data_IF_314586158098
#
_entry.id   IF_314586158098
#
_cell.length_a   1.000
_cell.length_b   1.000
_cell.length_c   1.000
_cell.angle_alpha   90.00
_cell.angle_beta   90.00
_cell.angle_gamma   90.00
#
_symmetry.space_group_name_H-M   'P 1'
#
loop_
_entity.id
_entity.type
_entity.pdbx_description
1 polymer ?
#
# COMPACT_ATOMS: atom_id res chain seq x y z
N UNK A 1 21.59 -12.53 -35.01
CA UNK A 1 20.47 -12.71 -33.81
C UNK A 1 20.27 -11.50 -33.11
N UNK A 2 19.25 -11.52 -32.37
CA UNK A 2 18.86 -10.40 -31.34
C UNK A 2 19.86 -10.48 -30.24
N UNK A 3 19.74 -9.65 -29.61
CA UNK A 3 20.58 -9.12 -28.27
C UNK A 3 20.08 -10.06 -26.98
N UNK A 4 20.96 -11.05 -26.42
CA UNK A 4 20.37 -11.56 -25.30
C UNK A 4 19.59 -11.29 -24.39
N UNK A 5 20.07 -9.82 -24.03
CA UNK A 5 19.50 -8.74 -22.71
C UNK A 5 17.56 -8.66 -23.59
N UNK A 6 17.55 -8.35 -25.11
CA UNK A 6 16.56 -8.46 -25.36
C UNK A 6 15.59 -9.40 -25.73
N UNK A 7 16.00 -10.69 -24.91
CA UNK A 7 14.87 -11.93 -24.60
C UNK A 7 14.40 -12.23 -23.12
N UNK A 8 14.68 -11.46 -22.88
CA UNK A 8 14.42 -11.47 -20.76
C UNK A 8 13.26 -11.04 -20.73
N UNK A 9 12.48 -11.90 -19.89
CA UNK A 9 10.98 -11.68 -19.03
C UNK A 9 10.79 -10.51 -18.28
N UNK A 10 12.09 -9.32 -17.64
CA UNK A 10 11.94 -8.18 -17.73
C UNK A 10 11.25 -6.98 -19.04
N UNK A 11 11.76 -7.52 -20.39
CA UNK A 11 11.30 -6.67 -21.48
C UNK A 11 10.13 -7.16 -22.19
N UNK A 12 9.07 -6.00 -22.40
CA UNK A 12 7.75 -6.47 -23.61
C UNK A 12 8.38 -5.98 -25.14
N UNK A 13 8.16 -6.76 -25.80
CA UNK A 13 8.46 -6.43 -27.09
C UNK A 13 6.96 -6.33 -27.29
N UNK A 14 7.01 -4.90 -28.29
CA UNK A 14 6.39 -4.28 -29.02
C UNK A 14 6.10 -3.97 -30.68
N UNK A 15 5.72 -4.79 -31.63
CA UNK A 15 5.55 -4.56 -32.89
C UNK A 15 4.79 -3.28 -33.21
N UNK A 16 5.25 -2.09 -33.82
CA UNK A 16 4.95 -0.94 -34.51
C UNK A 16 4.98 -0.81 -35.71
N UNK A 17 4.19 -0.25 -36.93
CA UNK A 17 4.43 0.51 -37.99
C UNK A 17 5.26 1.60 -37.49
N UNK A 18 6.25 2.14 -38.04
CA UNK A 18 7.30 3.32 -38.08
C UNK A 18 6.35 4.36 -39.39
N UNK A 19 6.25 5.90 -39.25
CA UNK A 19 6.17 6.42 -40.23
C UNK A 19 6.24 6.34 -41.49
N UNK A 20 7.35 5.48 -41.97
CA UNK A 20 7.88 5.58 -43.13
C UNK A 20 7.59 4.29 -43.88
N UNK A 21 6.72 3.64 -42.95
CA UNK A 21 5.70 2.39 -43.37
C UNK A 21 7.06 0.85 -42.98
N UNK A 22 7.83 1.20 -42.18
CA UNK A 22 8.61 0.21 -41.83
C UNK A 22 8.39 -0.32 -40.70
N UNK A 23 8.36 -1.72 -40.25
CA UNK A 23 7.88 -2.53 -39.16
C UNK A 23 8.75 -2.65 -38.20
N UNK A 24 9.01 -2.33 -36.73
CA UNK A 24 10.01 -1.77 -35.86
C UNK A 24 9.75 -2.53 -34.75
N UNK A 25 10.31 -3.31 -33.78
CA UNK A 25 10.11 -4.03 -33.00
C UNK A 25 11.00 -2.82 -31.87
N UNK A 26 10.03 -2.47 -31.24
CA UNK A 26 10.05 -1.60 -29.78
C UNK A 26 10.62 -2.51 -28.49
N UNK A 27 11.57 -2.31 -27.92
CA UNK A 27 11.25 -3.19 -26.54
C UNK A 27 10.86 -1.96 -25.64
N UNK A 28 10.19 -2.28 -24.80
CA UNK A 28 9.83 -1.63 -23.38
C UNK A 28 9.69 -2.42 -22.21
N UNK A 29 10.25 -1.54 -20.98
CA UNK A 29 10.35 -2.58 -19.59
C UNK A 29 8.53 -3.15 -19.68
N UNK A 30 8.43 -3.99 -18.52
CA UNK A 30 6.98 -4.89 -18.20
C UNK A 30 6.81 -3.98 -17.02
N UNK A 31 5.38 -3.28 -17.09
CA UNK A 31 4.64 -2.56 -16.15
C UNK A 31 5.06 -3.49 -14.62
N UNK A 32 5.10 -2.96 -13.30
CA UNK A 32 5.30 -3.41 -12.05
C UNK A 32 3.91 -3.82 -11.66
N UNK A 33 3.61 -4.70 -10.81
CA UNK A 33 2.50 -5.28 -10.35
C UNK A 33 1.82 -3.79 -9.02
N UNK A 34 0.06 -3.78 -9.23
CA UNK A 34 -0.39 -3.18 -7.95
C UNK A 34 0.12 -3.16 -6.77
N UNK A 35 0.03 -2.02 -6.11
CA UNK A 35 -0.07 -2.49 -4.59
C UNK A 35 -0.80 -3.20 -3.92
N UNK A 36 -0.66 -3.76 -2.76
CA UNK A 36 -1.76 -4.58 -2.07
C UNK A 36 -1.83 -3.95 -0.70
N UNK A 37 -3.21 -4.18 -0.29
CA UNK A 37 -3.48 -3.68 1.63
C UNK A 37 -2.28 -4.60 2.32
N UNK A 38 -1.42 -4.39 3.33
CA UNK A 38 -1.20 -4.73 4.53
C UNK A 38 -1.80 -6.00 5.66
N UNK A 39 -3.33 -5.56 4.99
CA UNK A 39 -4.67 -6.61 6.27
C UNK A 39 -5.22 -7.54 5.30
N UNK A 40 -6.16 -6.59 4.56
CA UNK A 40 -6.82 -7.77 3.42
C UNK A 40 -6.60 -8.22 1.78
N UNK A 41 -5.36 -7.66 1.59
CA UNK A 41 -4.91 -8.16 0.32
C UNK A 41 -5.55 -7.17 -0.50
N UNK A 42 -6.46 -6.71 -0.64
CA UNK A 42 -7.37 -5.41 -1.40
C UNK A 42 -6.12 -4.70 -2.42
N UNK A 43 -6.33 -4.90 -3.70
CA UNK A 43 -5.36 -3.89 -4.27
C UNK A 43 -5.58 -2.60 -4.10
N UNK A 44 -4.51 -1.65 -4.08
CA UNK A 44 -4.93 -0.04 -3.17
C UNK A 44 -5.15 0.87 -4.91
N UNK A 45 -5.59 2.11 -4.72
CA UNK A 45 -5.81 2.97 -5.87
C UNK A 45 -4.38 3.92 -5.81
N UNK A 46 -3.16 2.88 -5.99
CA UNK A 46 -2.11 3.95 -5.75
C UNK A 46 -1.20 4.22 -7.35
N UNK A 47 -0.41 5.13 -7.75
CA UNK A 47 0.51 4.91 -8.79
C UNK A 47 1.29 3.85 -8.51
N UNK A 48 1.50 2.61 -9.33
CA UNK A 48 2.31 1.66 -9.30
C UNK A 48 3.32 1.23 -10.14
N UNK A 49 3.97 1.87 -11.24
CA UNK A 49 4.47 2.32 -12.54
C UNK A 49 5.83 2.52 -11.55
N UNK A 50 7.09 1.99 -11.08
CA UNK A 50 7.62 2.10 -10.58
C UNK A 50 8.87 3.19 -11.13
N UNK A 51 8.68 3.32 -12.46
CA UNK A 51 9.96 4.28 -13.33
C UNK A 51 9.09 5.65 -13.38
N UNK A 52 7.76 5.61 -13.57
CA UNK A 52 6.75 6.83 -13.17
C UNK A 52 6.65 7.48 -11.92
N UNK A 53 6.44 6.32 -11.03
CA UNK A 53 6.75 6.50 -9.97
C UNK A 53 7.81 7.42 -8.97
N UNK A 54 9.00 7.26 -9.33
CA UNK A 54 10.27 8.06 -8.94
C UNK A 54 10.17 9.45 -9.22
N UNK A 55 9.53 9.68 -10.39
CA UNK A 55 9.16 11.01 -10.86
C UNK A 55 7.86 11.84 -10.02
N UNK A 56 7.17 11.42 -9.97
CA UNK A 56 6.30 12.04 -9.37
C UNK A 56 6.47 12.75 -7.33
N UNK A 57 6.23 13.90 -7.13
CA UNK A 57 5.86 14.17 -5.32
C UNK A 57 5.73 13.62 -4.96
N UNK A 58 5.52 13.92 -3.68
CA UNK A 58 5.12 13.00 -2.63
C UNK A 58 3.80 12.72 -2.53
N UNK A 59 2.91 14.15 -2.49
CA UNK A 59 1.62 13.93 -2.50
C UNK A 59 0.74 12.82 -3.69
N UNK A 60 1.71 12.75 -4.96
CA UNK A 60 0.99 12.13 -5.91
C UNK A 60 1.61 10.70 -5.87
N UNK A 61 1.93 10.04 -4.58
CA UNK A 61 2.40 8.76 -4.27
C UNK A 61 2.46 8.51 -3.47
N UNK A 62 1.05 8.95 -2.77
CA UNK A 62 0.83 8.22 -1.07
C UNK A 62 -0.16 9.25 -1.18
N UNK A 63 -1.30 8.65 -0.57
CA UNK A 63 -2.41 9.37 -0.17
C UNK A 63 -2.45 10.02 1.16
N UNK A 64 -3.48 11.39 0.89
CA UNK A 64 -3.04 11.90 2.53
C UNK A 64 -3.58 11.73 3.79
N UNK A 65 -3.97 10.25 3.78
CA UNK A 65 -5.10 9.71 4.74
C UNK A 65 -3.73 9.17 5.71
N UNK A 66 -4.36 8.55 6.67
CA UNK A 66 -3.53 7.78 7.88
C UNK A 66 -3.52 6.43 7.31
N UNK A 67 -2.16 5.94 7.43
CA UNK A 67 -1.84 4.53 7.31
C UNK A 67 -2.05 3.67 5.55
N UNK A 68 -1.63 4.71 5.18
CA UNK A 68 -1.38 4.57 3.67
C UNK A 68 -1.60 3.41 3.02
N UNK A 69 -0.61 2.36 3.52
CA UNK A 69 -0.44 1.07 3.13
C UNK A 69 -1.47 0.15 3.35
N UNK A 70 -2.53 0.46 3.95
CA UNK A 70 -3.83 0.07 4.44
C UNK A 70 -5.30 0.51 3.26
N UNK A 71 -5.99 -0.08 3.16
CA UNK A 71 -7.23 0.50 2.23
C UNK A 71 -7.89 1.41 3.28
N UNK A 72 -9.11 2.11 2.70
CA UNK A 72 -10.00 3.04 3.14
C UNK A 72 -10.40 2.35 4.74
N UNK A 73 -11.17 0.89 4.59
CA UNK A 73 -12.00 0.51 5.34
C UNK A 73 -11.11 0.27 6.42
N UNK A 74 -9.64 -0.44 5.98
CA UNK A 74 -8.83 -1.00 7.00
C UNK A 74 -8.14 -0.13 7.60
N UNK A 75 -8.05 1.26 7.40
CA UNK A 75 -7.25 2.42 8.33
C UNK A 75 -8.39 3.07 9.22
N UNK A 76 -10.21 3.07 8.76
CA UNK A 76 -10.59 3.05 9.71
C UNK A 76 -10.88 2.09 10.69
N UNK A 77 -11.44 0.80 10.35
CA UNK A 77 -11.41 0.08 11.27
C UNK A 77 -9.60 0.32 12.65
N UNK A 78 -8.66 0.75 11.67
CA UNK A 78 -7.97 0.65 13.30
C UNK A 78 -8.03 2.07 13.89
N UNK A 79 -8.51 2.97 13.48
CA UNK A 79 -9.11 4.76 14.08
C UNK A 79 -10.14 3.81 14.81
N UNK A 80 -10.93 3.15 14.81
CA UNK A 80 -12.45 3.23 15.54
C UNK A 80 -11.76 2.17 16.73
N UNK A 81 -10.58 1.33 16.43
CA UNK A 81 -10.32 0.53 17.41
C UNK A 81 -9.76 1.29 18.17
N UNK A 82 -8.46 2.38 18.20
CA UNK A 82 -8.06 3.39 18.89
C UNK A 82 -9.05 3.81 19.69
N UNK A 83 -10.01 4.54 19.13
CA UNK A 83 -10.81 5.02 19.70
C UNK A 83 -12.19 3.99 20.62
N UNK A 84 -11.88 3.06 20.40
CA UNK A 84 -12.83 1.76 21.82
C UNK A 84 -12.06 1.67 22.83
N UNK A 85 -10.72 1.45 22.32
CA UNK A 85 -9.57 1.34 23.25
C UNK A 85 -9.26 2.70 24.23
N UNK A 86 -9.46 3.87 23.72
CA UNK A 86 -9.50 5.16 24.73
C UNK A 86 -10.66 5.36 25.43
N UNK A 87 -12.20 4.96 24.71
CA UNK A 87 -12.87 5.34 25.68
C UNK A 87 -12.95 3.87 26.74
N UNK A 88 -12.65 3.09 26.40
CA UNK A 88 -12.35 2.18 27.62
C UNK A 88 -11.57 2.15 28.79
N UNK A 89 -10.05 2.33 28.65
CA UNK A 89 -9.18 2.70 29.46
C UNK A 89 -8.59 3.80 30.14
N UNK A 90 -9.02 5.17 28.93
CA UNK A 90 -9.05 6.51 29.45
C UNK A 90 -10.35 7.42 30.02
N UNK A 91 -11.66 6.96 29.98
CA UNK A 91 -12.95 7.27 30.12
C UNK A 91 -13.25 6.52 31.00
N UNK A 92 -12.81 5.47 31.11
CA UNK A 92 -13.68 4.10 31.83
C UNK A 92 -14.80 3.79 31.78
N UNK A 93 -15.33 4.19 30.33
CA UNK A 93 -16.81 3.50 30.53
C UNK A 93 -16.46 2.09 30.23
N UNK A 94 -17.89 1.43 30.27
CA UNK A 94 -17.93 -0.14 30.34
C UNK A 94 -18.32 -0.48 28.97
N UNK A 95 -17.44 -0.88 28.23
CA UNK A 95 -17.35 -0.92 26.79
C UNK A 95 -16.38 -2.17 26.45
N UNK A 96 -17.00 -3.18 25.45
CA UNK A 96 -16.33 -4.30 25.09
C UNK A 96 -15.15 -4.20 24.51
N UNK A 97 -13.75 -4.51 24.70
CA UNK A 97 -12.90 -4.19 24.22
C UNK A 97 -12.04 -5.58 23.70
N UNK A 98 -12.21 -6.00 23.22
CA UNK A 98 -11.42 -7.72 22.41
C UNK A 98 -10.01 -7.07 22.05
N UNK A 99 -9.27 -7.89 22.22
CA UNK A 99 -7.79 -7.33 21.12
C UNK A 99 -7.84 -8.00 20.01
N UNK A 100 -7.37 -7.08 19.04
CA UNK A 100 -7.30 -7.65 17.48
C UNK A 100 -5.81 -7.77 17.39
N UNK A 101 -5.49 -8.86 17.27
CA UNK A 101 -3.78 -8.87 16.57
C UNK A 101 -3.61 -8.07 15.23
N UNK A 102 -4.28 -8.11 14.31
CA UNK A 102 -3.98 -8.10 13.33
C UNK A 102 -4.48 -6.74 12.94
N UNK A 103 -4.73 -5.74 13.73
CA UNK A 103 -5.26 -4.58 14.17
C UNK A 103 -3.26 -4.04 14.64
N UNK A 104 -3.22 -4.33 15.37
CA UNK A 104 -2.31 -4.08 16.45
C UNK A 104 -1.00 -3.78 15.73
N UNK A 105 -0.69 -4.90 14.92
CA UNK A 105 0.43 -4.96 13.80
C UNK A 105 0.62 -4.05 13.37
N UNK A 106 -0.44 -2.68 13.08
CA UNK A 106 0.01 -1.71 12.64
C UNK A 106 0.43 -0.21 13.39
N UNK A 107 -0.16 0.06 14.81
CA UNK A 107 0.06 0.51 15.81
C UNK A 107 1.97 -0.09 16.37
N UNK A 108 2.47 1.28 17.15
CA UNK A 108 3.32 1.44 18.07
C UNK A 108 3.64 -0.38 18.27
N UNK A 109 5.28 -0.19 19.07
CA UNK A 109 5.55 -1.04 19.55
C UNK A 109 4.91 -0.55 21.31
N UNK A 110 4.48 -1.73 21.71
CA UNK A 110 3.52 -1.99 23.17
C UNK A 110 2.74 -0.59 23.11
N UNK A 111 2.25 -0.11 22.13
CA UNK A 111 0.76 0.18 22.41
C UNK A 111 -0.05 -0.32 23.12
N UNK A 112 -0.82 -1.51 23.57
CA UNK A 112 -1.48 -2.03 24.26
C UNK A 112 -0.90 -1.13 25.90
N UNK A 113 0.33 -2.24 25.93
CA UNK A 113 1.23 -2.00 27.30
C UNK A 113 0.73 -0.20 27.72
N UNK A 114 1.34 0.69 27.18
CA UNK A 114 0.97 2.45 27.71
C UNK A 114 -0.37 2.43 28.06
N UNK A 115 -1.13 2.27 27.03
CA UNK A 115 -2.48 2.14 27.17
C UNK A 115 -3.19 1.60 28.09
N UNK A 116 -2.74 0.11 28.85
CA UNK A 116 -2.96 -0.28 29.84
C UNK A 116 -2.34 0.62 31.12
N UNK A 117 -1.13 0.98 31.19
CA UNK A 117 -0.91 1.78 32.07
C UNK A 117 -1.73 2.96 32.54
N UNK A 118 -2.08 3.58 31.78
CA UNK A 118 -2.44 5.04 31.45
C UNK A 118 -4.00 4.54 32.24
N UNK A 119 -4.66 3.39 32.72
CA UNK A 119 -5.45 2.96 33.69
C UNK A 119 -5.01 2.45 34.66
N UNK A 120 -3.80 2.39 35.12
CA UNK A 120 -3.54 1.96 36.56
C UNK A 120 -3.82 3.50 37.22
#
# INVERSE_FOLDING_TARGET
MVNRQLRSTTIKRLIRKAPGGTVVTIYKPKKTGKHICGRCERTLNVPYDQRKVKKLSKSKKIPSRPYPMLCSKCAEEVERYKAIADVKFKFKFDVKFERDLTIEKFLEKGWFEKISESNR
#
